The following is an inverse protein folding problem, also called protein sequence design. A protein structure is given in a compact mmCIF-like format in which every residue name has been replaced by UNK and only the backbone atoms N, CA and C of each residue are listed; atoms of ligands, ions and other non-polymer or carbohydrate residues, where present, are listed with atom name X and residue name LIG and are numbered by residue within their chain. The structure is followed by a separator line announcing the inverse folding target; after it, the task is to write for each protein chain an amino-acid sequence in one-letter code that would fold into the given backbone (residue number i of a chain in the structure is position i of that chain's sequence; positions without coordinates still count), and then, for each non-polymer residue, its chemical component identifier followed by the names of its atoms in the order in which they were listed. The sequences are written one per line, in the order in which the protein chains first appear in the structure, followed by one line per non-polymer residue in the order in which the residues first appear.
data_IF_707302520619
#
_entry.id   IF_707302520619
#
_cell.length_a   1.000
_cell.length_b   1.000
_cell.length_c   1.000
_cell.angle_alpha   90.00
_cell.angle_beta   90.00
_cell.angle_gamma   90.00
#
_symmetry.space_group_name_H-M   'P 1'
#
loop_
_entity.id
_entity.type
_entity.pdbx_description
1 polymer ?
#
# COMPACT_ATOMS: atom_id res chain seq x y z
N UNK A 1 7.90 -7.95 -10.59
CA UNK A 1 6.80 -8.28 -9.96
C UNK A 1 7.57 -7.43 -8.33
N UNK A 2 7.34 -6.88 -7.81
CA UNK A 2 7.88 -6.52 -6.27
C UNK A 2 8.31 -7.26 -5.51
N UNK A 3 8.78 -7.58 -4.51
CA UNK A 3 8.80 -8.49 -3.81
C UNK A 3 8.09 -8.24 -2.04
N UNK A 4 7.49 -7.01 -1.74
CA UNK A 4 6.67 -6.48 -0.88
C UNK A 4 5.85 -5.83 -1.76
N UNK A 5 4.89 -5.31 -1.02
CA UNK A 5 4.05 -3.98 -1.21
C UNK A 5 4.09 -3.05 -0.07
N UNK A 6 3.97 -1.50 -0.43
CA UNK A 6 3.95 -0.42 0.21
C UNK A 6 2.61 -0.26 1.22
N UNK A 7 1.92 -1.35 1.34
CA UNK A 7 0.43 -1.44 2.05
C UNK A 7 0.47 -2.30 2.90
N UNK A 8 -0.29 -2.23 4.31
CA UNK A 8 -0.39 -2.96 4.93
C UNK A 8 -2.32 -2.98 5.23
N UNK A 9 -2.60 -3.94 5.26
CA UNK A 9 -2.12 -5.58 4.93
C UNK A 9 -1.64 -5.18 2.84
N UNK A 10 -1.18 -6.17 2.79
CA UNK A 10 -1.00 -6.24 1.11
C UNK A 10 -2.18 -7.13 0.43
N UNK A 11 -2.03 -6.38 -0.48
CA UNK A 11 -2.70 -7.03 -1.89
C UNK A 11 -2.68 -8.29 -1.94
N UNK A 12 -3.59 -9.77 -1.65
CA UNK A 12 -3.72 -10.95 -2.18
C UNK A 12 -5.03 -11.23 -3.31
N UNK A 13 -3.96 -11.93 -4.14
CA UNK A 13 -5.16 -12.45 -4.98
C UNK A 13 -5.69 -13.79 -4.59
N UNK A 14 -6.95 -14.11 -4.71
CA UNK A 14 -7.41 -15.15 -4.71
C UNK A 14 -8.31 -15.63 -5.66
N UNK A 15 -8.07 -16.60 -6.43
CA UNK A 15 -8.78 -16.89 -7.16
C UNK A 15 -9.00 -16.60 -8.23
N UNK A 16 -8.23 -15.23 -8.89
CA UNK A 16 -8.81 -13.74 -9.90
C UNK A 16 -9.60 -12.60 -9.06
N UNK A 17 -9.54 -12.69 -8.04
CA UNK A 17 -10.37 -11.89 -7.07
C UNK A 17 -9.48 -11.46 -6.00
N UNK A 18 -9.64 -9.88 -5.63
CA UNK A 18 -9.21 -9.10 -4.22
C UNK A 18 -10.28 -8.89 -3.40
N UNK A 19 -9.99 -8.94 -1.99
CA UNK A 19 -10.85 -8.95 -1.47
C UNK A 19 -10.89 -7.49 -0.85
N UNK A 20 -12.44 -6.90 -1.08
CA UNK A 20 -12.68 -5.51 -0.56
C UNK A 20 -12.97 -4.86 1.17
N UNK A 21 -11.72 -4.18 1.61
CA UNK A 21 -11.83 -3.89 2.61
C UNK A 21 -13.28 -3.10 3.16
N UNK A 22 -14.32 -3.88 3.86
CA UNK A 22 -15.36 -2.66 3.59
C UNK A 22 -15.65 -1.81 5.09
N UNK A 23 -15.05 -2.77 5.85
CA UNK A 23 -14.84 -2.34 7.42
C UNK A 23 -13.78 -1.06 8.08
N UNK A 24 -13.44 -0.80 7.41
CA UNK A 24 -12.16 -0.04 7.07
C UNK A 24 -11.97 1.42 6.81
N UNK A 25 -12.60 2.48 7.15
CA UNK A 25 -12.77 3.98 6.49
C UNK A 25 -11.32 4.59 5.44
N UNK A 26 -12.20 5.11 4.53
CA UNK A 26 -11.11 5.49 3.28
C UNK A 26 -10.49 4.40 2.01
N UNK A 27 -9.64 3.88 1.73
CA UNK A 27 -9.18 3.39 0.91
C UNK A 27 -8.89 1.77 1.80
N UNK A 28 -9.00 1.35 3.40
CA UNK A 28 -8.71 0.10 3.68
C UNK A 28 -7.46 -0.39 3.78
N UNK A 29 -6.23 0.72 3.71
CA UNK A 29 -5.21 0.00 3.80
C UNK A 29 -4.50 1.13 4.10
N UNK A 30 -2.80 1.02 5.12
CA UNK A 30 -2.18 1.66 5.53
C UNK A 30 -0.76 1.83 4.59
N UNK A 31 -0.56 3.08 4.68
CA UNK A 31 0.63 2.95 3.56
C UNK A 31 1.63 2.42 4.62
N UNK A 32 2.58 1.41 4.73
CA UNK A 32 4.14 1.55 5.18
C UNK A 32 5.12 3.06 4.77
N UNK A 33 4.70 3.70 5.41
CA UNK A 33 5.77 5.22 5.41
C UNK A 33 7.11 5.02 5.73
N UNK A 34 7.65 3.82 6.04
CA UNK A 34 9.20 3.67 6.45
C UNK A 34 9.57 2.59 5.02
N UNK A 35 9.05 2.02 4.65
CA UNK A 35 9.23 1.06 3.26
C UNK A 35 9.23 2.46 2.16
N UNK A 36 8.16 3.11 2.25
CA UNK A 36 8.27 4.48 1.52
C UNK A 36 9.87 5.36 1.21
N UNK A 37 10.34 5.41 2.61
CA UNK A 37 10.77 6.42 2.69
C UNK A 37 12.21 6.05 2.39
N UNK A 38 12.71 4.51 2.50
CA UNK A 38 13.43 3.76 2.20
C UNK A 38 13.91 3.62 0.91
N UNK A 39 12.93 3.57 -0.39
CA UNK A 39 12.64 3.04 -1.54
C UNK A 39 12.95 4.90 -2.53
N UNK A 40 12.30 5.56 -1.75
CA UNK A 40 12.34 7.26 -2.35
C UNK A 40 13.36 7.65 -2.61
N UNK A 41 13.62 7.96 -4.23
CA UNK A 41 14.55 8.80 -4.54
C UNK A 41 14.56 9.76 -5.35
N UNK A 42 13.47 10.32 -4.90
CA UNK A 42 12.76 11.65 -5.31
C UNK A 42 11.19 12.20 -4.77
N UNK A 43 11.65 13.27 -3.95
CA UNK A 43 9.98 13.91 -2.92
C UNK A 43 10.22 15.43 -3.57
N UNK A 44 9.27 15.54 -4.00
CA UNK A 44 8.36 17.21 -4.11
C UNK A 44 7.55 17.14 -2.96
N UNK A 45 8.04 18.79 -2.18
CA UNK A 45 6.77 19.26 -1.06
C UNK A 45 6.16 20.42 -1.76
N UNK A 46 4.82 20.06 -1.75
CA UNK A 46 3.86 21.80 -2.19
C UNK A 46 3.69 22.11 -1.05
N UNK A 47 3.49 23.76 -0.93
CA UNK A 47 3.83 24.69 0.23
C UNK A 47 1.89 25.43 -0.04
#
# INVERSE_FOLDING_TARGET
YWARDVVNPEWTMKNGMVTVPLDVPGIGVEVDMAMIESITVRREVLA
#
